data_IF_587648157630
#
_entry.id   IF_587648157630
#
_cell.length_a   1.000
_cell.length_b   1.000
_cell.length_c   1.000
_cell.angle_alpha   90.00
_cell.angle_beta   90.00
_cell.angle_gamma   90.00
#
_symmetry.space_group_name_H-M   'P 1'
#
loop_
_entity.id
_entity.type
_entity.pdbx_description
1 polymer ?
#
# COMPACT_ATOMS: atom_id res chain seq x y z
N UNK A 1 18.57 52.71 -10.42
CA UNK A 1 18.53 52.22 -11.98
C UNK A 1 18.97 50.77 -11.90
N UNK A 2 18.34 49.97 -11.21
CA UNK A 2 18.41 48.29 -10.94
C UNK A 2 18.05 47.71 -12.54
N UNK A 3 19.12 47.51 -13.64
CA UNK A 3 18.53 46.10 -14.12
C UNK A 3 17.98 45.36 -13.74
N UNK A 4 16.94 44.55 -14.06
CA UNK A 4 16.49 43.26 -14.06
C UNK A 4 17.17 42.20 -15.06
N UNK A 5 17.61 41.55 -14.60
CA UNK A 5 18.49 40.10 -15.88
C UNK A 5 17.51 39.68 -16.38
N UNK A 6 17.65 39.10 -17.42
CA UNK A 6 16.41 38.64 -17.91
C UNK A 6 16.48 37.09 -17.81
N UNK A 7 15.32 36.61 -17.31
CA UNK A 7 15.25 35.44 -16.93
C UNK A 7 15.37 34.69 -17.76
N UNK A 8 16.27 33.25 -17.99
CA UNK A 8 16.97 32.29 -19.00
C UNK A 8 15.69 32.00 -19.87
N UNK A 9 15.06 31.95 -21.06
CA UNK A 9 14.22 31.03 -21.36
C UNK A 9 13.69 29.63 -21.20
N UNK A 10 12.54 29.35 -20.56
CA UNK A 10 12.37 27.68 -20.33
C UNK A 10 12.68 27.18 -21.40
N UNK A 11 13.78 25.76 -20.98
CA UNK A 11 14.28 25.07 -21.75
C UNK A 11 13.12 24.18 -22.53
N UNK A 12 13.01 24.42 -23.92
CA UNK A 12 12.51 23.94 -24.93
C UNK A 12 12.44 22.46 -24.92
N UNK A 13 11.76 21.78 -24.11
CA UNK A 13 11.74 20.11 -24.18
C UNK A 13 11.39 19.81 -25.51
N UNK A 14 12.39 19.60 -26.30
CA UNK A 14 11.59 18.63 -27.76
C UNK A 14 10.62 17.69 -27.09
N UNK A 15 9.38 17.48 -28.44
CA UNK A 15 8.65 16.49 -27.90
C UNK A 15 9.25 15.35 -28.33
N UNK A 16 9.14 14.62 -27.42
CA UNK A 16 9.38 13.22 -27.42
C UNK A 16 9.05 12.39 -28.39
N UNK A 17 9.19 12.04 -29.55
CA UNK A 17 8.54 11.13 -30.22
C UNK A 17 7.92 10.04 -29.84
N UNK A 18 6.26 10.39 -30.03
CA UNK A 18 5.04 9.63 -29.51
C UNK A 18 5.35 8.15 -30.41
N UNK A 19 6.45 7.41 -29.34
CA UNK A 19 6.33 5.96 -30.29
C UNK A 19 5.22 5.32 -29.89
N UNK A 20 4.68 5.04 -31.00
CA UNK A 20 3.46 4.46 -31.50
C UNK A 20 3.26 3.15 -30.83
N UNK A 21 2.41 2.54 -29.78
CA UNK A 21 1.82 1.72 -28.66
C UNK A 21 1.30 0.34 -29.96
N UNK A 22 2.12 -0.69 -29.87
CA UNK A 22 0.46 -1.93 -30.83
C UNK A 22 -0.94 -2.14 -30.64
N UNK A 23 -1.45 -1.95 -31.22
CA UNK A 23 -3.02 -1.90 -31.22
C UNK A 23 -3.40 -3.18 -29.96
N UNK A 24 -2.73 -4.01 -30.01
CA UNK A 24 -2.60 -5.29 -29.45
C UNK A 24 -2.20 -5.12 -27.92
N UNK A 25 -1.32 -4.34 -27.59
CA UNK A 25 -0.82 -4.06 -26.55
C UNK A 25 -1.61 -3.07 -25.63
N UNK A 26 -1.80 -2.18 -26.69
CA UNK A 26 -3.43 -1.20 -25.84
C UNK A 26 -4.30 -2.13 -25.88
N UNK A 27 -5.20 -3.01 -26.26
CA UNK A 27 -6.30 -3.52 -25.92
C UNK A 27 -5.96 -4.61 -24.94
N UNK A 28 -4.66 -5.32 -24.59
CA UNK A 28 -4.07 -5.96 -23.29
C UNK A 28 -4.11 -5.07 -21.97
N UNK A 29 -3.64 -3.67 -22.10
CA UNK A 29 -3.62 -2.65 -21.41
C UNK A 29 -5.17 -2.54 -20.63
N UNK A 30 -6.02 -2.53 -22.00
CA UNK A 30 -7.26 -1.80 -21.40
C UNK A 30 -8.32 -2.81 -20.60
N UNK A 31 -7.61 -4.51 -20.70
CA UNK A 31 -8.65 -5.50 -20.15
C UNK A 31 -7.68 -6.18 -18.79
N UNK A 32 -6.55 -5.34 -18.53
CA UNK A 32 -6.01 -5.75 -17.50
C UNK A 32 -6.39 -4.02 -16.05
N UNK A 33 -6.83 -3.02 -16.78
CA UNK A 33 -7.12 -1.82 -16.15
C UNK A 33 -9.15 -1.61 -15.84
N UNK A 34 -9.33 -2.76 -16.86
CA UNK A 34 -10.72 -2.72 -16.31
C UNK A 34 -11.49 -3.25 -15.68
N UNK A 35 -9.89 -4.66 -15.54
CA UNK A 35 -10.19 -5.80 -14.30
C UNK A 35 -11.01 -7.01 -15.04
N UNK A 36 -11.06 -6.91 -16.52
CA UNK A 36 -11.50 -8.26 -16.79
C UNK A 36 -10.48 -9.49 -16.98
N UNK A 37 -8.89 -9.52 -16.63
CA UNK A 37 -8.15 -9.38 -16.79
C UNK A 37 -7.71 -9.57 -15.59
N UNK A 38 -7.13 -10.40 -14.54
CA UNK A 38 -7.13 -10.13 -13.27
C UNK A 38 -5.02 -10.68 -13.55
N UNK A 39 -4.69 -11.58 -14.42
CA UNK A 39 -3.18 -11.68 -14.88
C UNK A 39 -2.89 -11.25 -15.96
N UNK A 40 -1.46 -10.98 -16.07
CA UNK A 40 -0.78 -10.53 -17.42
C UNK A 40 -0.85 -11.22 -18.62
N UNK A 41 -1.16 -12.84 -18.08
CA UNK A 41 -1.22 -14.12 -18.73
C UNK A 41 -2.55 -14.40 -19.55
N UNK A 42 -3.71 -14.20 -18.66
CA UNK A 42 -4.95 -14.14 -19.25
C UNK A 42 -4.83 -12.73 -20.35
N UNK A 43 -4.84 -11.34 -20.48
CA UNK A 43 -4.59 -10.30 -20.91
C UNK A 43 -4.00 -10.41 -22.49
N UNK A 44 -2.91 -11.55 -22.34
CA UNK A 44 -1.84 -11.51 -22.71
C UNK A 44 -2.71 -12.71 -23.97
N UNK A 45 -2.95 -13.46 -23.53
CA UNK A 45 -3.66 -14.53 -24.47
C UNK A 45 -5.14 -13.82 -24.90
N UNK A 46 -5.71 -13.53 -24.44
CA UNK A 46 -7.12 -12.51 -24.97
C UNK A 46 -6.41 -11.47 -26.16
N UNK A 47 -5.26 -10.63 -25.85
CA UNK A 47 -5.07 -9.83 -26.68
C UNK A 47 -4.19 -10.15 -28.37
N UNK A 48 -3.93 -11.88 -27.97
CA UNK A 48 -3.19 -12.58 -29.11
C UNK A 48 -1.90 -12.38 -28.96
N UNK A 49 -1.25 -12.02 -27.88
CA UNK A 49 0.08 -11.87 -27.58
C UNK A 49 0.77 -13.12 -26.92
N UNK A 50 1.87 -13.11 -26.73
CA UNK A 50 3.18 -14.04 -25.39
C UNK A 50 2.85 -13.03 -24.36
N UNK A 51 3.03 -14.14 -23.62
CA UNK A 51 3.03 -13.76 -21.77
C UNK A 51 4.02 -12.91 -21.97
N UNK A 52 5.41 -13.30 -22.54
CA UNK A 52 6.89 -12.57 -22.42
C UNK A 52 6.68 -11.25 -23.26
N UNK A 53 5.93 -11.61 -24.48
CA UNK A 53 5.89 -9.76 -25.19
C UNK A 53 5.09 -9.61 -24.49
N UNK A 54 3.96 -9.29 -23.80
CA UNK A 54 3.22 -8.42 -23.13
C UNK A 54 4.21 -7.92 -21.51
N UNK A 55 4.95 -8.74 -21.07
CA UNK A 55 5.40 -8.47 -19.99
C UNK A 55 6.63 -7.13 -20.66
N UNK A 56 7.52 -7.89 -21.24
CA UNK A 56 8.56 -6.50 -22.18
C UNK A 56 7.99 -5.73 -22.63
N UNK A 57 6.36 -5.60 -23.17
CA UNK A 57 6.43 -4.23 -23.43
C UNK A 57 5.77 -3.50 -22.50
N UNK A 58 5.02 -3.96 -21.45
CA UNK A 58 4.87 -3.05 -20.42
C UNK A 58 6.15 -2.27 -19.86
N UNK A 59 7.30 -3.39 -19.78
CA UNK A 59 8.26 -2.45 -19.17
C UNK A 59 8.97 -1.32 -19.78
N UNK A 60 8.04 -0.69 -21.29
CA UNK A 60 8.61 0.56 -22.26
C UNK A 60 8.17 1.21 -21.26
N UNK A 61 8.80 2.44 -21.16
CA UNK A 61 8.20 3.40 -20.57
C UNK A 61 7.25 4.50 -21.60
N UNK A 62 6.96 4.48 -22.16
CA UNK A 62 5.79 5.14 -23.36
C UNK A 62 4.80 3.90 -23.08
N UNK A 63 4.52 2.88 -23.13
CA UNK A 63 3.71 1.54 -22.69
C UNK A 63 3.42 1.50 -20.93
N UNK A 64 4.26 2.15 -20.07
CA UNK A 64 3.82 1.98 -18.57
C UNK A 64 3.70 3.43 -18.73
N UNK A 65 3.46 4.74 -19.29
CA UNK A 65 2.74 5.78 -18.84
C UNK A 65 1.32 5.66 -19.46
N UNK A 66 1.48 4.52 -20.50
CA UNK A 66 -0.25 5.08 -21.26
C UNK A 66 -1.01 4.26 -20.07
N UNK A 67 -0.72 3.03 -19.47
CA UNK A 67 -0.89 2.50 -18.38
C UNK A 67 -1.06 3.07 -17.25
N UNK A 68 -0.21 3.85 -16.77
CA UNK A 68 -0.77 5.12 -15.68
C UNK A 68 -1.40 5.79 -16.04
N UNK A 69 -1.79 6.59 -17.50
CA UNK A 69 -3.09 7.04 -17.89
C UNK A 69 -4.34 6.75 -17.44
N UNK A 70 -4.24 5.20 -18.26
CA UNK A 70 -5.92 4.49 -18.26
C UNK A 70 -5.94 4.50 -17.01
N UNK A 71 -5.25 3.76 -16.25
CA UNK A 71 -5.43 3.51 -14.68
C UNK A 71 -5.80 5.09 -13.86
N UNK A 72 -5.19 6.28 -14.26
CA UNK A 72 -6.15 7.26 -13.41
C UNK A 72 -7.46 7.38 -13.79
N UNK A 73 -7.74 7.39 -15.26
CA UNK A 73 -8.74 7.23 -16.08
C UNK A 73 -9.90 7.37 -15.22
N UNK A 74 -9.65 5.62 -15.18
CA UNK A 74 -10.60 4.30 -14.32
C UNK A 74 -10.79 5.04 -12.68
N UNK A 75 -9.36 5.36 -11.98
CA UNK A 75 -9.91 5.58 -11.20
C UNK A 75 -10.54 6.82 -10.85
N UNK A 76 -10.71 7.94 -11.51
CA UNK A 76 -11.23 8.90 -11.69
C UNK A 76 -12.47 8.81 -11.80
N UNK A 77 -12.79 7.92 -12.78
CA UNK A 77 -14.40 7.17 -13.23
C UNK A 77 -15.02 6.81 -11.55
N UNK A 78 -14.27 5.88 -10.93
CA UNK A 78 -14.36 5.25 -9.68
C UNK A 78 -14.99 6.30 -8.34
N UNK A 79 -14.55 7.56 -8.49
CA UNK A 79 -14.60 8.16 -7.27
C UNK A 79 -15.84 8.40 -6.85
N UNK A 80 -16.84 9.11 -7.77
CA UNK A 80 -18.17 9.66 -7.75
C UNK A 80 -18.94 8.01 -6.79
N UNK A 81 -18.92 6.93 -7.57
CA UNK A 81 -19.58 5.47 -7.11
C UNK A 81 -19.02 5.28 -5.67
N UNK A 82 -18.05 5.39 -5.34
CA UNK A 82 -16.81 4.96 -4.02
C UNK A 82 -17.35 6.22 -2.76
N UNK A 83 -17.41 7.73 -2.96
CA UNK A 83 -18.08 8.50 -2.66
C UNK A 83 -19.39 8.32 -1.95
N UNK A 84 -20.30 7.64 -3.05
CA UNK A 84 -21.85 7.26 -2.63
C UNK A 84 -22.09 6.38 -2.01
N UNK A 85 -20.85 5.22 -1.80
CA UNK A 85 -20.71 4.28 -0.72
C UNK A 85 -20.51 4.37 0.24
N UNK A 86 -18.96 5.62 0.39
CA UNK A 86 -18.40 5.66 1.67
C UNK A 86 -20.08 6.73 2.38
N UNK A 87 -21.04 7.40 1.75
CA UNK A 87 -22.12 7.94 2.29
C UNK A 87 -23.06 7.17 2.51
N UNK A 88 -23.57 6.31 1.80
CA UNK A 88 -24.00 5.18 2.82
C UNK A 88 -23.82 4.45 3.45
N UNK A 89 -22.33 4.08 3.93
CA UNK A 89 -22.02 3.25 4.88
C UNK A 89 -22.05 3.81 6.18
N UNK A 90 -21.73 5.75 5.82
CA UNK A 90 -21.45 5.92 7.42
C UNK A 90 -23.22 6.64 7.77
N UNK A 91 -23.98 6.45 6.72
CA UNK A 91 -25.68 6.36 6.82
C UNK A 91 -26.18 5.11 7.80
N UNK A 92 -26.03 4.21 7.18
CA UNK A 92 -26.61 3.03 7.42
C UNK A 92 -25.95 1.49 7.95
N UNK A 93 -24.31 1.80 8.60
CA UNK A 93 -23.98 0.61 8.49
C UNK A 93 -24.80 0.19 10.06
N UNK A 94 -24.92 -1.02 10.32
CA UNK A 94 -25.36 -1.83 11.31
C UNK A 94 -24.05 -1.55 12.51
N UNK A 95 -22.71 -1.46 12.16
CA UNK A 95 -22.13 -0.62 13.60
C UNK A 95 -21.71 0.54 13.49
N UNK A 96 -21.73 1.18 14.76
CA UNK A 96 -21.49 2.31 14.86
C UNK A 96 -19.51 2.44 14.83
N UNK A 97 -19.06 1.74 14.56
CA UNK A 97 -17.42 1.17 14.55
C UNK A 97 -17.35 1.49 13.10
N UNK A 98 -18.01 1.06 12.19
CA UNK A 98 -18.31 0.98 10.94
C UNK A 98 -17.95 2.44 10.14
N UNK A 99 -19.32 3.12 10.94
CA UNK A 99 -20.20 4.74 10.69
C UNK A 99 -18.75 5.51 11.04
N UNK A 100 -18.12 5.39 12.59
CA UNK A 100 -17.10 6.55 13.10
C UNK A 100 -15.61 6.16 12.00
N UNK A 101 -15.36 5.35 11.66
CA UNK A 101 -14.10 5.14 10.76
C UNK A 101 -14.33 5.75 8.95
N UNK A 102 -15.40 5.40 8.28
CA UNK A 102 -16.26 5.69 7.37
C UNK A 102 -16.14 7.24 7.49
N UNK A 103 -16.50 7.90 9.15
CA UNK A 103 -16.55 9.35 9.32
C UNK A 103 -15.47 9.65 9.50
N UNK A 104 -14.24 9.36 9.52
CA UNK A 104 -13.09 9.64 9.79
C UNK A 104 -11.97 9.76 8.46
N UNK A 105 -12.56 8.90 7.98
CA UNK A 105 -11.90 8.29 6.07
C UNK A 105 -12.60 9.55 5.31
N UNK A 106 -13.32 9.87 5.22
CA UNK A 106 -14.05 10.92 4.34
C UNK A 106 -13.81 12.53 5.12
N UNK A 107 -13.73 12.54 6.09
CA UNK A 107 -12.95 13.71 6.74
C UNK A 107 -11.66 13.93 6.70
N UNK A 108 -11.09 12.84 6.64
CA UNK A 108 -9.02 12.99 5.60
C UNK A 108 -9.10 12.54 4.24
N UNK A 109 -9.75 12.73 3.73
CA UNK A 109 -10.13 12.92 2.19
C UNK A 109 -10.43 14.38 2.12
N UNK A 110 -10.96 15.40 2.85
CA UNK A 110 -11.80 16.29 2.77
C UNK A 110 -10.47 17.22 3.05
N UNK A 111 -9.68 17.18 3.83
CA UNK A 111 -7.77 17.58 4.55
C UNK A 111 -8.25 17.73 5.87
N UNK A 112 -9.34 17.23 6.25
CA UNK A 112 -9.29 16.60 8.44
C UNK A 112 -8.13 15.79 8.41
N UNK A 113 -7.11 15.67 8.31
CA UNK A 113 -6.46 14.73 9.34
C UNK A 113 -6.57 14.78 10.52
N UNK A 114 -7.49 13.41 11.14
CA UNK A 114 -7.51 13.62 12.83
C UNK A 114 -6.23 13.08 13.29
N UNK A 115 -6.16 14.05 14.22
CA UNK A 115 -4.81 14.11 14.36
C UNK A 115 -4.17 12.75 15.06
N UNK A 116 -3.30 11.85 14.52
CA UNK A 116 -2.68 11.02 14.78
C UNK A 116 -3.13 10.73 16.27
N UNK A 117 -3.88 9.66 16.70
CA UNK A 117 -3.80 9.24 18.21
C UNK A 117 -2.23 9.23 18.52
N UNK A 118 -1.94 9.65 19.65
CA UNK A 118 -1.10 10.12 20.06
C UNK A 118 -0.14 8.10 20.29
N UNK A 119 0.70 7.70 19.50
CA UNK A 119 1.11 6.02 19.62
C UNK A 119 1.99 6.02 21.41
N UNK A 120 1.02 5.73 22.67
CA UNK A 120 1.97 5.22 23.57
C UNK A 120 2.42 4.13 23.01
N UNK A 121 3.61 4.62 22.89
CA UNK A 121 5.01 3.56 22.64
C UNK A 121 5.20 3.07 24.36
N UNK A 122 4.46 2.11 25.05
CA UNK A 122 5.04 1.44 26.19
C UNK A 122 6.39 1.10 26.16
N UNK A 123 7.25 1.61 26.37
CA UNK A 123 8.77 1.09 26.25
C UNK A 123 8.45 -0.07 27.49
N UNK A 124 8.07 -1.04 27.37
CA UNK A 124 8.48 -1.99 28.43
C UNK A 124 9.23 -2.44 28.45
N UNK A 125 10.65 -1.82 29.44
CA UNK A 125 11.89 -2.15 29.68
C UNK A 125 11.94 -3.59 30.95
N UNK A 126 11.64 -4.70 30.11
CA UNK A 126 12.20 -5.95 30.70
C UNK A 126 13.60 -5.94 31.14
N UNK A 127 14.01 -5.22 32.72
CA UNK A 127 14.65 -5.58 32.98
C UNK A 127 14.48 -7.45 33.47
N UNK A 128 15.40 -8.03 32.56
CA UNK A 128 15.65 -9.23 33.20
C UNK A 128 16.45 -9.52 34.33
N UNK A 129 15.63 -9.64 35.26
CA UNK A 129 16.05 -9.26 36.82
C UNK A 129 15.32 -10.81 37.68
N UNK A 130 15.30 -11.99 37.45
CA UNK A 130 14.82 -12.94 37.66
C UNK A 130 15.96 -13.70 37.68
N UNK A 131 17.21 -13.92 38.36
CA UNK A 131 18.27 -14.84 38.43
C UNK A 131 17.83 -15.94 39.23
N UNK A 132 17.12 -17.03 39.26
CA UNK A 132 16.58 -18.07 39.96
C UNK A 132 17.81 -18.33 40.46
N UNK A 133 18.89 -18.18 41.27
CA UNK A 133 19.66 -18.89 41.85
C UNK A 133 19.51 -20.13 42.38
N UNK A 134 19.71 -21.24 41.41
CA UNK A 134 19.31 -22.59 41.97
C UNK A 134 20.61 -23.53 42.74
N UNK A 135 21.35 -22.53 43.05
CA UNK A 135 22.66 -22.48 43.86
C UNK A 135 22.52 -23.07 45.61
N UNK A 136 21.42 -22.70 45.69
CA UNK A 136 21.16 -22.79 46.93
C UNK A 136 21.27 -24.49 47.22
N UNK A 137 22.51 -24.84 47.20
CA UNK A 137 22.92 -26.28 47.76
C UNK A 137 22.17 -26.24 49.39
N UNK A 138 21.09 -26.53 49.69
CA UNK A 138 20.82 -26.87 51.26
C UNK A 138 22.05 -27.79 51.75
N UNK A 139 22.97 -27.61 52.86
CA UNK A 139 23.92 -28.89 53.31
C UNK A 139 22.79 -29.99 53.87
N UNK A 140 23.05 -31.49 53.00
CA UNK A 140 21.99 -32.26 53.22
C UNK A 140 22.84 -32.74 54.94
N UNK A 141 21.48 -32.74 55.69
CA UNK A 141 21.62 -32.60 57.09
C UNK A 141 22.36 -34.49 57.24
N UNK A 142 22.93 -34.70 58.02
CA UNK A 142 23.39 -36.33 58.47
C UNK A 142 22.56 -36.88 58.38
N UNK A 143 22.94 -38.20 57.31
CA UNK A 143 22.06 -39.26 57.55
C UNK A 143 22.40 -39.87 59.27
N UNK A 144 21.24 -39.87 59.57
CA UNK A 144 20.97 -40.92 61.10
C UNK A 144 20.80 -42.07 60.74
N UNK A 145 21.68 -43.09 60.29
CA UNK A 145 21.76 -44.42 60.27
C UNK A 145 20.92 -44.84 61.46
N UNK A 146 19.48 -45.01 61.65
CA UNK A 146 19.29 -46.08 62.69
C UNK A 146 19.38 -47.51 62.78
N UNK A 147 20.05 -47.90 62.87
CA UNK A 147 20.52 -49.26 63.66
C UNK A 147 19.49 -49.52 65.03
N UNK A 148 18.26 -50.18 64.13
CA UNK A 148 17.14 -51.16 65.42
C UNK A 148 17.94 -52.38 66.11
N UNK A 149 18.48 -51.87 67.28
CA UNK A 149 18.56 -53.32 67.80
C UNK A 149 17.10 -54.32 68.05
#
# INVERSE_FOLDING_TARGET
MNALAPIPDAISAKPVPKKRISPRVVHAVELLVSGECKTIKAAAEKANLSREGLSKALGKVHVAAYLEQQTRIMLARLQAPAAGTLARLMAEAASEHVQNDVAKHVLAIAGHKPQASTQVSVNIDIKAGYVIDLTDARPVGPIIDGTHD
#
